data_IF_621790274803
#
_entry.id   IF_621790274803
#
_cell.length_a   1.000
_cell.length_b   1.000
_cell.length_c   1.000
_cell.angle_alpha   90.00
_cell.angle_beta   90.00
_cell.angle_gamma   90.00
#
_symmetry.space_group_name_H-M   'P 1'
#
loop_
_entity.id
_entity.type
_entity.pdbx_description
1 polymer ?
#
# COMPACT_ATOMS: atom_id res chain seq x y z
N UNK A 1 -15.31 37.21 12.24
CA UNK A 1 -13.38 35.78 12.69
C UNK A 1 -14.18 35.00 13.77
N UNK A 2 -14.13 33.68 12.86
CA UNK A 2 -14.69 32.61 14.07
C UNK A 2 -13.10 32.33 15.47
N UNK A 3 -13.80 32.41 16.61
CA UNK A 3 -12.70 32.88 17.66
C UNK A 3 -11.82 30.87 17.02
N UNK A 4 -11.61 30.36 16.47
CA UNK A 4 -10.90 29.00 15.90
C UNK A 4 -9.45 29.21 15.20
N UNK A 5 -9.36 30.35 14.45
CA UNK A 5 -8.33 30.81 13.80
C UNK A 5 -6.72 31.19 14.23
N UNK A 6 -6.47 30.06 15.31
CA UNK A 6 -5.16 30.53 16.28
C UNK A 6 -3.78 29.87 15.18
N UNK A 7 -3.18 30.43 15.06
CA UNK A 7 -1.36 29.87 14.46
C UNK A 7 -1.47 29.11 13.63
N UNK A 8 -1.86 27.77 13.81
CA UNK A 8 -1.56 26.96 12.22
C UNK A 8 -2.40 27.20 11.04
N UNK A 9 -3.44 27.43 11.33
CA UNK A 9 -4.22 28.33 10.35
C UNK A 9 -4.00 29.45 9.43
N UNK A 10 -3.56 30.81 10.35
CA UNK A 10 -2.73 31.96 9.81
C UNK A 10 -1.51 31.43 9.01
N UNK A 11 -0.74 30.62 9.46
CA UNK A 11 0.46 29.66 8.56
C UNK A 11 0.12 29.45 7.25
N UNK A 12 -1.42 28.31 7.34
CA UNK A 12 -1.38 28.16 6.00
C UNK A 12 -2.42 29.26 4.93
N UNK A 13 -2.77 30.06 5.35
CA UNK A 13 -3.52 31.31 4.89
C UNK A 13 -2.41 32.28 4.41
N UNK A 14 -0.96 32.24 5.17
CA UNK A 14 0.18 32.77 4.56
C UNK A 14 1.02 32.50 3.48
N UNK A 15 1.31 31.27 3.64
CA UNK A 15 2.22 29.86 3.26
C UNK A 15 1.40 30.13 1.28
N UNK A 16 2.61 30.12 0.15
CA UNK A 16 2.24 30.09 -0.85
C UNK A 16 2.36 28.90 -1.21
N UNK A 17 1.14 28.57 -2.01
CA UNK A 17 0.97 26.89 -2.84
C UNK A 17 1.69 27.47 -3.85
N UNK A 18 1.71 25.91 -4.33
CA UNK A 18 2.82 25.78 -5.58
C UNK A 18 2.49 24.15 -6.03
N UNK A 19 2.90 23.81 -7.08
CA UNK A 19 2.54 22.23 -7.82
C UNK A 19 4.05 21.80 -7.18
N UNK A 20 4.19 20.82 -7.08
CA UNK A 20 5.14 19.34 -6.71
C UNK A 20 6.52 20.08 -7.53
N UNK A 21 6.09 20.14 -8.93
CA UNK A 21 6.96 20.83 -9.70
C UNK A 21 7.42 22.09 -10.75
N UNK A 22 7.07 23.21 -9.71
CA UNK A 22 7.05 24.51 -9.49
C UNK A 22 8.30 24.79 -8.37
N UNK A 23 9.26 25.51 -8.96
CA UNK A 23 10.32 25.91 -8.49
C UNK A 23 9.96 27.06 -7.38
N UNK A 24 10.48 26.17 -6.09
CA UNK A 24 10.19 27.35 -4.65
C UNK A 24 11.18 28.25 -4.40
N UNK A 25 12.14 27.79 -5.07
CA UNK A 25 13.35 28.97 -4.76
C UNK A 25 14.75 28.14 -5.16
N UNK A 26 16.09 29.08 -4.65
CA UNK A 26 17.20 28.36 -4.86
C UNK A 26 18.05 28.14 -3.76
N UNK A 27 18.80 27.15 -3.58
CA UNK A 27 19.53 26.90 -2.51
C UNK A 27 20.64 27.74 -2.35
N UNK A 28 20.22 28.26 -0.77
CA UNK A 28 21.11 29.54 0.30
C UNK A 28 22.74 29.07 -0.02
N UNK A 29 23.36 29.97 -0.14
CA UNK A 29 24.79 30.27 -0.95
C UNK A 29 25.70 29.63 0.15
N UNK A 30 25.46 29.59 1.46
CA UNK A 30 26.34 29.06 2.35
C UNK A 30 25.80 27.35 2.67
N UNK A 31 24.56 26.98 2.17
CA UNK A 31 24.51 25.73 1.87
C UNK A 31 25.14 24.98 0.75
N UNK A 32 25.07 25.91 -0.47
CA UNK A 32 25.71 25.79 -1.60
C UNK A 32 27.47 25.25 -1.51
N UNK A 33 27.77 26.32 -1.08
CA UNK A 33 29.56 26.33 -1.04
C UNK A 33 29.95 25.21 0.16
N UNK A 34 29.17 24.48 1.56
CA UNK A 34 29.51 24.35 2.25
C UNK A 34 28.97 22.51 1.89
N UNK A 35 28.35 22.21 0.87
CA UNK A 35 27.99 20.83 -0.01
C UNK A 35 28.73 21.28 -1.61
N UNK A 36 29.22 21.69 -2.21
CA UNK A 36 29.96 21.52 -3.15
C UNK A 36 28.40 21.71 -4.08
N UNK A 37 27.28 22.02 -3.81
CA UNK A 37 26.26 22.68 -5.23
C UNK A 37 26.97 23.74 -5.85
N UNK A 38 26.21 23.98 -7.31
CA UNK A 38 26.35 25.44 -7.86
C UNK A 38 25.76 25.84 -6.79
N UNK A 39 25.76 27.26 -7.30
CA UNK A 39 25.33 28.69 -6.07
C UNK A 39 23.46 28.96 -6.90
N UNK A 40 23.60 28.55 -8.23
CA UNK A 40 22.17 28.30 -8.84
C UNK A 40 21.14 27.50 -8.60
N UNK A 41 21.64 26.30 -7.90
CA UNK A 41 20.93 24.89 -7.79
C UNK A 41 19.49 25.49 -6.99
N UNK A 42 18.45 24.93 -8.23
CA UNK A 42 17.13 25.22 -7.77
C UNK A 42 16.36 24.26 -7.14
N UNK A 43 15.33 24.69 -6.10
CA UNK A 43 14.51 23.80 -5.25
C UNK A 43 13.24 24.29 -5.95
N UNK A 44 12.57 22.86 -6.20
CA UNK A 44 11.03 22.53 -6.19
C UNK A 44 10.33 21.84 -4.92
N UNK A 45 8.78 22.05 -5.17
CA UNK A 45 7.81 21.48 -4.14
C UNK A 45 7.72 20.16 -3.92
N UNK A 46 8.37 19.32 -4.51
CA UNK A 46 8.48 18.35 -3.82
C UNK A 46 7.08 17.04 -4.24
N UNK A 47 6.86 16.25 -2.99
CA UNK A 47 5.28 15.39 -2.49
C UNK A 47 6.05 14.90 -1.40
N UNK A 48 4.79 13.92 -0.66
CA UNK A 48 4.86 12.97 0.11
C UNK A 48 5.50 12.22 -0.16
N UNK A 49 5.82 11.04 0.59
CA UNK A 49 6.60 10.09 0.06
C UNK A 49 5.99 9.03 -0.84
N UNK A 50 4.42 8.45 -0.60
CA UNK A 50 3.72 7.69 -0.96
C UNK A 50 3.62 8.27 -2.73
N UNK A 51 3.30 9.36 -3.00
CA UNK A 51 3.02 10.44 -3.99
C UNK A 51 4.62 10.27 -5.21
N UNK A 52 5.28 10.73 -3.98
CA UNK A 52 6.95 10.62 -4.46
C UNK A 52 7.51 9.31 -5.29
N UNK A 53 7.08 8.26 -4.31
CA UNK A 53 7.11 6.99 -4.95
C UNK A 53 6.34 6.23 -6.02
N UNK A 54 5.17 6.87 -5.96
CA UNK A 54 4.13 6.40 -7.70
C UNK A 54 4.86 7.40 -8.47
N UNK A 55 5.05 8.48 -8.15
CA UNK A 55 6.11 9.28 -9.60
C UNK A 55 7.51 8.42 -9.86
N UNK A 56 8.11 7.51 -9.16
CA UNK A 56 9.31 7.11 -9.05
C UNK A 56 8.92 5.71 -9.73
N UNK A 57 7.45 4.91 -9.48
CA UNK A 57 7.49 3.83 -10.62
C UNK A 57 6.50 4.37 -11.53
N UNK A 58 6.74 5.81 -11.79
CA UNK A 58 5.57 6.21 -12.86
C UNK A 58 4.28 5.71 -13.21
N UNK A 59 3.75 5.77 -11.59
CA UNK A 59 2.26 5.44 -11.32
C UNK A 59 1.17 6.83 -11.11
N UNK A 60 0.69 7.37 -12.41
CA UNK A 60 -0.02 8.77 -12.53
C UNK A 60 -0.84 8.56 -13.37
N UNK A 61 -1.30 7.32 -14.27
CA UNK A 61 -2.35 7.36 -15.19
C UNK A 61 -3.44 6.85 -14.26
N UNK A 62 -4.80 7.30 -14.43
CA UNK A 62 -6.18 6.82 -14.29
C UNK A 62 -5.91 5.02 -14.18
N UNK A 63 -6.23 4.61 -13.26
CA UNK A 63 -6.30 2.80 -13.25
C UNK A 63 -4.99 2.38 -12.60
N UNK A 64 -4.26 3.08 -12.66
CA UNK A 64 -2.41 2.55 -11.83
C UNK A 64 -2.59 2.67 -10.58
N UNK A 65 -2.27 1.46 -9.69
CA UNK A 65 -1.98 0.99 -8.43
C UNK A 65 -0.82 0.50 -8.26
N UNK A 66 -0.50 1.37 -7.10
CA UNK A 66 0.87 0.16 -5.73
C UNK A 66 0.31 -0.58 -4.97
N UNK A 67 0.23 -1.79 -4.81
CA UNK A 67 0.00 -2.89 -3.43
C UNK A 67 1.58 -2.93 -2.66
N UNK A 68 1.77 -2.05 -1.90
CA UNK A 68 2.95 -2.53 -1.19
C UNK A 68 2.78 -2.95 0.71
N UNK A 69 3.50 -4.34 0.16
CA UNK A 69 3.66 -5.19 1.15
C UNK A 69 4.70 -5.03 2.17
N UNK A 70 4.74 -3.72 2.94
CA UNK A 70 5.97 -3.51 3.87
C UNK A 70 5.04 -3.96 5.19
N UNK A 71 5.99 -2.95 6.03
CA UNK A 71 5.75 -3.48 7.56
C UNK A 71 4.04 -3.06 7.81
N UNK A 72 3.37 -2.39 7.54
CA UNK A 72 2.41 -1.60 7.23
C UNK A 72 1.86 -2.53 5.53
N UNK A 73 0.16 -1.85 5.29
CA UNK A 73 0.21 -2.45 3.98
C UNK A 73 -0.64 -1.45 3.16
N UNK A 74 -0.70 -0.77 2.17
CA UNK A 74 -0.68 0.12 1.57
C UNK A 74 -1.34 -0.19 -0.12
N UNK A 75 -2.71 0.23 -0.21
CA UNK A 75 -2.94 0.48 -1.79
C UNK A 75 -3.72 1.85 -2.18
N UNK A 76 -2.28 2.21 -2.96
CA UNK A 76 -2.48 3.54 -3.33
C UNK A 76 -2.58 3.31 -5.13
N UNK A 77 -3.59 4.36 -5.35
CA UNK A 77 -4.65 4.46 -6.80
C UNK A 77 -4.26 6.19 -7.13
N UNK A 78 -4.15 6.17 -8.50
CA UNK A 78 -4.01 7.34 -9.12
C UNK A 78 -5.32 7.76 -9.63
N UNK A 79 -6.11 8.99 -9.67
CA UNK A 79 -7.06 9.08 -10.35
C UNK A 79 -7.36 10.47 -11.07
N UNK A 80 -8.15 10.98 -11.89
CA UNK A 80 -8.22 12.47 -12.29
C UNK A 80 -9.14 13.26 -11.85
N UNK A 81 -9.83 12.91 -10.85
CA UNK A 81 -10.96 13.48 -9.95
C UNK A 81 -10.76 13.20 -8.78
N UNK A 82 -11.27 14.02 -7.69
CA UNK A 82 -11.36 13.63 -6.61
C UNK A 82 -12.53 13.07 -6.15
N UNK A 83 -12.13 11.41 -5.64
CA UNK A 83 -13.15 10.93 -5.01
C UNK A 83 -12.61 10.62 -3.57
N UNK A 84 -13.80 10.54 -2.59
CA UNK A 84 -13.91 10.29 -1.26
C UNK A 84 -14.93 9.17 -0.72
N UNK A 85 -14.46 8.31 0.39
CA UNK A 85 -14.95 7.71 0.93
C UNK A 85 -15.03 7.63 2.71
N UNK A 86 -15.54 8.58 3.21
CA UNK A 86 -14.94 9.09 5.08
C UNK A 86 -15.71 7.73 5.52
N UNK A 87 -16.53 6.78 5.44
CA UNK A 87 -16.68 5.93 6.11
C UNK A 87 -16.05 4.50 6.55
N UNK A 88 -15.42 4.43 5.66
CA UNK A 88 -13.81 3.32 5.37
C UNK A 88 -12.14 4.05 5.74
N UNK A 89 -12.51 5.17 6.32
CA UNK A 89 -11.21 5.73 6.69
C UNK A 89 -10.17 5.82 5.34
N UNK A 90 -10.67 5.99 3.90
CA UNK A 90 -9.74 6.05 2.66
C UNK A 90 -9.30 7.73 2.96
N UNK A 91 -7.85 7.60 2.58
CA UNK A 91 -7.15 8.75 2.38
C UNK A 91 -7.64 9.56 0.75
N UNK A 92 -8.03 10.40 0.96
CA UNK A 92 -7.92 11.04 -0.42
C UNK A 92 -7.02 12.64 -0.51
N UNK A 93 -6.28 12.85 -1.61
CA UNK A 93 -5.16 13.66 -1.20
C UNK A 93 -5.22 13.97 -2.95
N UNK A 94 -4.24 15.00 -3.15
CA UNK A 94 -3.75 16.08 -4.31
C UNK A 94 -2.67 15.22 -4.58
N UNK A 95 -2.56 14.66 -5.73
CA UNK A 95 -1.04 14.17 -5.88
C UNK A 95 -0.24 15.39 -6.38
N UNK A 96 1.23 14.51 -6.41
CA UNK A 96 2.41 15.89 -6.46
C UNK A 96 2.12 16.42 -8.07
N UNK A 97 1.35 15.97 -8.96
CA UNK A 97 1.77 16.02 -10.43
C UNK A 97 -0.23 17.09 -10.57
N UNK A 98 0.29 17.73 -11.32
CA UNK A 98 -1.11 18.89 -11.82
C UNK A 98 -2.32 17.87 -12.13
N UNK A 99 -3.40 18.12 -11.87
CA UNK A 99 -4.86 17.78 -12.52
C UNK A 99 -4.73 16.43 -12.21
N UNK A 100 -4.23 15.67 -11.08
CA UNK A 100 -4.18 14.39 -10.48
C UNK A 100 -4.47 14.17 -8.97
N UNK A 101 -5.31 13.51 -8.53
CA UNK A 101 -5.55 12.80 -7.43
C UNK A 101 -5.01 11.48 -6.67
N UNK A 102 -4.90 11.20 -6.03
CA UNK A 102 -4.77 9.83 -5.49
C UNK A 102 -5.71 9.57 -4.33
N UNK A 103 -5.70 8.47 -3.92
CA UNK A 103 -6.35 7.67 -3.12
C UNK A 103 -5.71 6.49 -2.31
N UNK A 104 -5.38 6.21 -1.03
CA UNK A 104 -5.08 5.04 -0.32
C UNK A 104 -5.80 4.58 0.65
N UNK A 105 -5.31 3.41 0.70
CA UNK A 105 -5.93 3.01 1.72
C UNK A 105 -5.12 2.07 2.60
N UNK A 106 -5.19 2.01 4.17
CA UNK A 106 -3.43 1.35 5.04
C UNK A 106 -4.19 0.86 5.82
N UNK A 107 -3.61 -0.46 5.67
CA UNK A 107 -3.72 -1.63 6.69
C UNK A 107 -2.35 -1.46 7.47
N UNK A 108 -2.43 -1.19 8.96
CA UNK A 108 -1.53 -0.66 9.89
C UNK A 108 -0.62 -1.64 9.98
N UNK A 109 -0.99 -3.35 10.07
CA UNK A 109 -0.02 -4.11 10.14
C UNK A 109 0.18 -5.33 9.29
N UNK A 110 0.90 -5.63 8.34
CA UNK A 110 1.05 -6.50 7.16
C UNK A 110 2.25 -7.11 7.40
N UNK A 111 3.66 -7.33 7.02
CA UNK A 111 4.81 -7.43 7.04
C UNK A 111 5.01 -7.87 8.50
N UNK A 112 4.41 -6.59 9.41
CA UNK A 112 5.12 -6.75 10.67
C UNK A 112 4.04 -7.94 11.52
N UNK A 113 2.86 -8.32 10.97
CA UNK A 113 2.20 -10.04 11.18
C UNK A 113 3.53 -10.91 10.97
N UNK A 114 4.10 -10.90 10.51
CA UNK A 114 5.11 -11.85 9.57
C UNK A 114 5.94 -12.03 11.03
N UNK A 115 6.54 -10.51 11.33
CA UNK A 115 7.76 -11.09 11.65
C UNK A 115 7.30 -10.52 13.18
N UNK A 116 6.27 -10.59 13.90
CA UNK A 116 6.00 -10.99 15.14
C UNK A 116 5.74 -12.64 15.57
N UNK A 117 5.08 -13.47 14.53
CA UNK A 117 5.20 -14.43 14.03
C UNK A 117 6.48 -14.98 14.26
N UNK A 118 7.27 -14.94 13.31
CA UNK A 118 8.39 -15.10 13.50
C UNK A 118 9.26 -14.98 14.84
N UNK A 119 9.01 -14.25 15.44
CA UNK A 119 9.86 -13.79 16.93
C UNK A 119 8.80 -14.65 17.72
N UNK A 120 7.50 -14.47 17.82
CA UNK A 120 6.96 -15.44 18.47
C UNK A 120 6.91 -17.10 18.94
N UNK A 121 6.94 -17.52 17.72
CA UNK A 121 7.04 -18.79 17.47
C UNK A 121 8.61 -19.95 17.00
N UNK A 122 9.26 -18.82 17.35
CA UNK A 122 10.93 -19.27 16.69
C UNK A 122 10.66 -19.56 15.44
N UNK A 123 10.02 -18.73 14.40
CA UNK A 123 9.65 -19.42 12.89
C UNK A 123 11.00 -18.97 12.09
N UNK A 124 10.66 -19.11 10.88
CA UNK A 124 11.32 -18.25 9.87
C UNK A 124 11.29 -17.98 8.67
N UNK A 125 11.10 -16.92 7.55
CA UNK A 125 10.81 -16.44 6.36
C UNK A 125 10.68 -17.98 5.43
N UNK A 126 11.97 -18.47 5.45
CA UNK A 126 11.66 -19.69 4.74
C UNK A 126 10.98 -21.26 4.81
N UNK A 127 10.37 -20.81 6.18
CA UNK A 127 9.50 -21.80 6.72
C UNK A 127 7.82 -21.08 6.34
N UNK A 128 7.67 -20.17 6.66
CA UNK A 128 6.85 -19.52 6.08
C UNK A 128 6.13 -19.59 4.61
N UNK A 129 7.88 -20.25 3.62
CA UNK A 129 7.52 -19.64 2.46
C UNK A 129 6.84 -21.21 1.84
N UNK A 130 7.32 -22.19 2.76
CA UNK A 130 7.65 -23.64 2.41
C UNK A 130 6.10 -23.99 2.53
N UNK A 131 5.97 -23.94 4.04
CA UNK A 131 4.50 -24.07 4.51
C UNK A 131 3.17 -23.62 3.69
N UNK A 132 3.68 -21.98 3.66
CA UNK A 132 2.57 -21.36 2.53
C UNK A 132 1.95 -22.41 1.39
N UNK A 133 3.40 -22.86 1.06
CA UNK A 133 3.38 -23.35 -0.76
C UNK A 133 2.81 -24.61 -0.99
N UNK A 134 2.66 -25.87 0.34
CA UNK A 134 2.21 -26.80 0.49
C UNK A 134 0.94 -26.57 0.46
N UNK A 135 0.16 -25.50 1.49
CA UNK A 135 -0.94 -25.49 1.43
C UNK A 135 -2.04 -24.87 0.64
N UNK A 136 -1.67 -24.12 0.36
CA UNK A 136 -2.31 -23.28 -1.04
C UNK A 136 -2.45 -24.51 -2.23
N UNK A 137 -1.59 -25.34 -2.54
CA UNK A 137 -1.96 -26.67 -3.08
C UNK A 137 -2.92 -27.69 -2.82
N UNK A 138 -3.47 -27.39 -1.51
CA UNK A 138 -4.53 -28.57 -1.21
C UNK A 138 -6.10 -27.83 -0.56
N UNK A 139 -6.86 -28.00 -1.67
CA UNK A 139 -8.41 -27.53 -1.27
C UNK A 139 -8.83 -28.01 0.08
N UNK A 140 -8.25 -28.76 0.75
CA UNK A 140 -8.56 -29.43 2.25
C UNK A 140 -8.28 -29.09 3.38
N UNK A 141 -6.78 -28.35 2.95
CA UNK A 141 -5.92 -28.02 4.37
C UNK A 141 -6.52 -26.58 4.48
N UNK A 142 -6.63 -26.36 3.19
CA UNK A 142 -7.73 -24.86 3.23
C UNK A 142 -8.60 -24.70 4.32
N UNK A 143 -9.40 -25.37 3.61
CA UNK A 143 -10.97 -25.31 4.31
C UNK A 143 -10.79 -25.36 5.54
N UNK A 144 -9.53 -26.66 6.32
CA UNK A 144 -9.75 -26.61 7.65
C UNK A 144 -8.54 -26.18 8.79
N UNK A 145 -8.05 -24.83 7.58
CA UNK A 145 -7.13 -23.95 8.29
C UNK A 145 -8.10 -22.68 9.29
N UNK A 146 -7.57 -22.47 10.44
CA UNK A 146 -8.21 -21.36 11.28
C UNK A 146 -8.73 -19.87 10.40
N UNK A 147 -9.20 -19.19 10.91
CA UNK A 147 -8.71 -17.56 10.61
C UNK A 147 -7.52 -16.73 11.83
N UNK A 148 -7.14 -16.19 11.39
CA UNK A 148 -6.45 -14.92 11.47
C UNK A 148 -6.71 -13.55 11.46
N UNK A 149 -7.17 -12.54 12.71
CA UNK A 149 -7.52 -11.64 12.47
C UNK A 149 -6.18 -10.48 12.88
N UNK A 150 -5.77 -9.86 11.42
CA UNK A 150 -4.57 -9.36 11.38
C UNK A 150 -4.24 -7.81 12.18
N UNK A 151 -4.90 -7.32 13.37
CA UNK A 151 -4.91 -6.07 14.17
C UNK A 151 -3.88 -5.98 15.21
N UNK A 152 -2.54 -6.31 14.78
CA UNK A 152 -1.84 -6.56 16.32
C UNK A 152 -1.79 -4.81 16.74
N UNK A 153 -1.86 -3.89 15.97
CA UNK A 153 -1.40 -2.56 16.71
C UNK A 153 -3.06 -1.54 16.12
N UNK A 154 -4.11 -2.18 16.30
CA UNK A 154 -5.63 -1.64 15.97
C UNK A 154 -5.92 -1.95 14.22
N UNK A 155 -6.25 -0.92 13.99
CA UNK A 155 -6.46 -0.82 11.98
C UNK A 155 -7.46 0.11 11.67
N UNK A 156 -6.88 0.73 10.52
CA UNK A 156 -7.53 2.34 9.83
C UNK A 156 -8.29 1.41 8.88
N UNK A 157 -8.13 1.02 7.48
CA UNK A 157 -8.78 0.65 6.98
C UNK A 157 -9.44 -0.68 6.80
N UNK A 158 -10.65 -1.05 6.46
CA UNK A 158 -11.98 0.21 6.77
C UNK A 158 -12.28 0.11 8.16
N UNK A 159 -12.37 -0.50 9.06
CA UNK A 159 -13.02 -0.43 10.29
C UNK A 159 -12.19 0.77 11.20
N UNK A 160 -11.57 1.16 11.18
CA UNK A 160 -10.88 2.41 11.70
C UNK A 160 -10.77 2.33 13.13
N UNK A 161 -10.31 1.36 13.54
CA UNK A 161 -10.30 0.82 15.17
C UNK A 161 -8.83 0.85 16.17
N UNK A 162 -8.77 1.21 16.36
CA UNK A 162 -6.99 1.89 17.12
C UNK A 162 -7.27 0.84 18.59
N UNK A 163 -7.93 -0.28 18.88
CA UNK A 163 -8.57 -0.81 19.98
C UNK A 163 -8.44 -2.20 19.75
N UNK A 164 -8.92 -2.43 18.19
CA UNK A 164 -8.57 -3.54 17.59
C UNK A 164 -7.39 -4.84 18.04
N UNK A 165 -8.14 -5.96 18.12
CA UNK A 165 -6.68 -6.91 18.23
C UNK A 165 -6.64 -7.97 17.69
N UNK A 166 -5.13 -8.50 17.04
CA UNK A 166 -5.62 -9.32 16.06
C UNK A 166 -5.32 -10.96 16.93
N UNK A 167 -5.88 -11.87 16.33
CA UNK A 167 -6.67 -13.01 17.02
C UNK A 167 -6.37 -14.48 16.75
N UNK A 168 -6.64 -15.79 16.71
CA UNK A 168 -7.14 -16.71 15.59
C UNK A 168 -8.05 -17.15 16.27
N UNK A 169 -9.19 -17.51 15.12
CA UNK A 169 -10.01 -18.15 15.58
C UNK A 169 -10.59 -19.79 14.64
N UNK A 170 -11.45 -20.40 15.41
CA UNK A 170 -11.86 -21.48 14.81
C UNK A 170 -10.77 -22.34 14.67
N UNK A 171 -10.03 -22.68 16.05
CA UNK A 171 -8.49 -23.23 16.06
C UNK A 171 -9.70 -24.92 16.76
N UNK A 172 -8.68 -25.86 16.10
CA UNK A 172 -9.04 -26.85 16.80
C UNK A 172 -7.94 -28.05 17.22
N UNK A 173 -8.28 -29.03 17.61
CA UNK A 173 -7.00 -29.97 18.30
C UNK A 173 -6.10 -30.26 17.30
N UNK A 174 -6.50 -30.72 15.91
CA UNK A 174 -5.32 -30.49 15.21
C UNK A 174 -5.10 -29.27 14.50
N UNK A 175 -5.31 -28.06 14.81
CA UNK A 175 -4.49 -27.17 14.32
C UNK A 175 -3.02 -26.93 14.58
N UNK A 176 -2.27 -27.05 13.72
CA UNK A 176 -0.88 -27.42 14.14
C UNK A 176 -0.04 -26.04 13.45
N UNK A 177 1.24 -26.13 13.41
CA UNK A 177 1.68 -24.51 13.16
C UNK A 177 1.76 -24.56 11.51
N UNK A 178 1.38 -25.17 10.79
CA UNK A 178 1.48 -25.19 9.18
C UNK A 178 0.37 -24.78 8.79
N UNK A 179 -0.49 -25.18 9.72
CA UNK A 179 -2.29 -24.50 9.51
C UNK A 179 -2.14 -22.66 10.05
N UNK A 180 -1.69 -22.68 11.37
CA UNK A 180 -1.39 -21.25 12.18
C UNK A 180 -0.71 -20.66 10.66
N UNK A 181 0.46 -20.69 10.49
CA UNK A 181 1.21 -20.12 9.45
C UNK A 181 0.36 -19.47 7.87
N UNK A 182 -0.30 -20.88 7.64
CA UNK A 182 -1.76 -20.77 6.31
C UNK A 182 -2.25 -19.38 6.49
N UNK A 183 -2.86 -19.40 7.67
CA UNK A 183 -3.80 -18.48 8.50
C UNK A 183 -3.65 -17.17 8.50
N UNK A 184 -2.00 -17.25 8.99
CA UNK A 184 -1.55 -15.49 9.59
C UNK A 184 -1.22 -15.18 7.52
N UNK A 185 -0.73 -15.60 6.82
CA UNK A 185 -1.02 -15.39 5.62
C UNK A 185 -2.29 -15.02 5.24
N UNK A 186 -3.00 -16.19 5.57
CA UNK A 186 -4.70 -15.33 4.51
C UNK A 186 -5.26 -14.43 5.02
N UNK A 187 -5.06 -14.24 6.54
CA UNK A 187 -5.65 -13.00 7.28
C UNK A 187 -4.97 -11.81 6.95
N UNK A 188 -3.65 -11.85 6.99
CA UNK A 188 -3.36 -10.64 6.35
C UNK A 188 -3.86 -10.33 4.95
N UNK A 189 -3.95 -11.38 3.90
CA UNK A 189 -4.26 -10.86 2.72
C UNK A 189 -5.69 -10.62 2.59
N UNK A 190 -6.50 -11.19 3.55
CA UNK A 190 -7.88 -10.89 3.81
C UNK A 190 -8.18 -9.19 4.38
N UNK A 191 -7.48 -8.88 5.20
CA UNK A 191 -6.99 -7.60 5.84
C UNK A 191 -6.88 -6.71 4.27
N UNK A 192 -5.99 -6.98 3.36
CA UNK A 192 -5.62 -6.17 1.91
C UNK A 192 -7.21 -6.34 1.21
N UNK A 193 -7.20 -7.69 0.99
CA UNK A 193 -8.97 -7.13 0.60
C UNK A 193 -10.00 -6.49 0.95
N UNK A 194 -10.20 -6.49 1.95
CA UNK A 194 -11.05 -5.48 2.39
C UNK A 194 -10.50 -3.72 2.28
N UNK A 195 -9.66 -3.50 2.61
CA UNK A 195 -8.94 -2.19 2.17
C UNK A 195 -8.98 -2.18 0.32
N UNK A 196 -8.92 -3.03 -0.49
CA UNK A 196 -8.95 -3.12 -2.00
C UNK A 196 -10.37 -3.00 -1.88
N UNK A 197 -11.42 -3.39 -1.16
CA UNK A 197 -13.37 -3.11 -1.60
C UNK A 197 -13.41 -2.19 -1.23
N UNK A 198 -12.94 -1.58 0.31
CA UNK A 198 -12.88 0.39 0.72
C UNK A 198 -12.65 1.05 -0.20
N UNK A 199 -11.37 0.95 -1.32
CA UNK A 199 -10.95 1.90 -2.46
C UNK A 199 -11.78 1.53 -3.24
N UNK A 200 -12.66 0.65 -4.13
CA UNK A 200 -13.46 0.17 -4.90
C UNK A 200 -14.65 0.91 -4.39
N UNK A 201 -15.27 0.97 -3.91
CA UNK A 201 -16.44 1.20 -3.01
C UNK A 201 -16.47 3.16 -3.70
N UNK A 202 -15.53 3.81 -3.93
CA UNK A 202 -15.25 4.81 -4.22
C UNK A 202 -15.46 5.66 -5.31
N UNK A 203 -15.56 3.92 -6.43
CA UNK A 203 -15.31 4.58 -7.78
C UNK A 203 -14.12 4.80 -8.61
N UNK A 204 -12.44 4.29 -7.80
CA UNK A 204 -11.72 4.59 -8.26
C UNK A 204 -11.37 2.89 -9.35
N UNK A 205 -10.78 3.29 -10.19
CA UNK A 205 -10.16 2.44 -11.22
C UNK A 205 -9.04 1.73 -10.45
N UNK A 206 -8.82 0.50 -10.38
CA UNK A 206 -7.28 -0.16 -10.18
C UNK A 206 -7.46 -1.44 -11.38
N UNK A 207 -6.97 -0.80 -12.29
CA UNK A 207 -6.67 -1.82 -13.54
C UNK A 207 -5.27 -2.17 -13.64
N UNK A 208 -3.98 -2.00 -13.29
CA UNK A 208 -2.55 -2.20 -13.26
C UNK A 208 -2.25 -2.09 -11.64
N UNK A 209 -2.04 -3.27 -11.40
CA UNK A 209 -1.92 -3.51 -9.51
C UNK A 209 -0.44 -4.03 -9.54
N UNK A 210 0.58 -2.64 -9.35
CA UNK A 210 1.75 -3.48 -8.99
C UNK A 210 2.37 -3.56 -7.76
N UNK A 211 2.57 -4.99 -7.52
CA UNK A 211 3.06 -5.40 -6.27
C UNK A 211 4.59 -4.83 -5.75
N UNK A 212 4.96 -4.56 -4.48
CA UNK A 212 6.16 -3.75 -3.74
C UNK A 212 6.36 -4.18 -2.79
N UNK A 213 7.29 -3.88 -2.17
CA UNK A 213 7.81 -4.32 -0.70
C UNK A 213 8.85 -5.43 -0.46
N UNK A 214 8.60 -5.72 0.95
CA UNK A 214 9.46 -6.76 1.34
C UNK A 214 8.82 -8.28 1.19
N UNK A 215 7.37 -8.22 1.38
CA UNK A 215 6.09 -8.88 1.21
C UNK A 215 6.05 -9.54 -0.31
N UNK A 216 6.30 -8.80 -1.61
CA UNK A 216 6.62 -9.17 -2.41
C UNK A 216 7.17 -9.85 -3.55
N UNK A 217 8.56 -10.31 -2.30
CA UNK A 217 9.49 -11.15 -3.18
C UNK A 217 9.13 -12.80 -2.82
N UNK A 218 7.73 -13.25 -2.26
CA UNK A 218 7.12 -14.32 -1.83
C UNK A 218 6.28 -14.99 -2.88
N UNK A 219 6.68 -15.91 -3.96
CA UNK A 219 5.44 -16.12 -4.97
C UNK A 219 4.25 -16.89 -4.45
N UNK A 220 4.27 -17.75 -3.48
CA UNK A 220 3.65 -18.26 -2.77
C UNK A 220 2.15 -17.01 -1.74
N UNK A 221 2.81 -16.38 -1.96
CA UNK A 221 2.00 -15.20 -0.64
C UNK A 221 1.30 -14.29 -1.99
N UNK A 222 2.03 -13.97 -3.14
CA UNK A 222 1.40 -13.19 -3.86
C UNK A 222 0.35 -14.02 -4.98
N UNK A 223 0.75 -15.35 -5.32
CA UNK A 223 -0.76 -16.33 -5.72
C UNK A 223 -1.35 -16.24 -4.98
N UNK A 224 -1.87 -16.44 -3.47
CA UNK A 224 -2.55 -16.05 -2.72
C UNK A 224 -3.95 -14.58 -3.19
N UNK A 225 -2.69 -13.65 -2.71
CA UNK A 225 -3.12 -12.21 -2.81
C UNK A 225 -4.08 -12.31 -4.00
N UNK A 226 -2.89 -12.56 -5.33
CA UNK A 226 -3.81 -12.50 -6.44
C UNK A 226 -4.92 -12.95 -6.54
N UNK A 227 -5.33 -14.28 -6.31
CA UNK A 227 -6.67 -15.15 -6.28
C UNK A 227 -7.54 -14.41 -4.93
N UNK A 228 -7.43 -13.68 -4.18
CA UNK A 228 -8.22 -13.16 -2.94
C UNK A 228 -8.92 -11.94 -3.80
N UNK A 229 -7.61 -11.48 -4.00
CA UNK A 229 -8.16 -9.80 -4.70
C UNK A 229 -8.61 -9.98 -6.28
N UNK A 230 -9.00 -11.52 -6.39
CA UNK A 230 -9.45 -11.67 -7.91
C UNK A 230 -8.87 -11.05 -9.05
N UNK A 231 -7.29 -10.38 -9.22
CA UNK A 231 -6.72 -9.91 -9.77
C UNK A 231 -5.32 -9.94 -10.41
N UNK A 232 -5.05 -10.45 -11.01
CA UNK A 232 -3.42 -10.49 -11.68
C UNK A 232 -2.67 -9.08 -10.92
N UNK A 233 -1.04 -9.47 -10.57
CA UNK A 233 -0.29 -8.42 -9.74
C UNK A 233 0.91 -8.81 -10.59
N UNK A 234 1.11 -7.10 -11.10
CA UNK A 234 2.48 -7.28 -11.92
C UNK A 234 3.86 -6.90 -10.62
N UNK A 235 4.80 -7.55 -11.04
CA UNK A 235 6.18 -6.95 -10.55
C UNK A 235 7.50 -6.17 -11.23
N UNK A 236 7.69 -5.56 -10.58
CA UNK A 236 8.46 -4.28 -11.39
C UNK A 236 10.43 -4.38 -11.09
N UNK A 237 11.37 -4.11 -11.50
CA UNK A 237 12.96 -3.99 -11.23
C UNK A 237 13.10 -2.76 -10.21
N UNK A 238 11.44 -2.35 -9.87
CA UNK A 238 11.70 -1.31 -8.84
C UNK A 238 12.43 -1.43 -7.23
N UNK A 239 13.48 -0.58 -7.22
CA UNK A 239 14.05 -0.12 -6.00
C UNK A 239 13.22 0.25 -4.85
N UNK A 240 13.87 -0.08 -3.47
CA UNK A 240 13.42 0.14 -2.47
C UNK A 240 12.99 2.18 -2.16
N UNK A 241 14.41 2.42 -3.43
CA UNK A 241 14.18 3.72 -3.23
C UNK A 241 13.79 4.73 -3.72
N UNK A 242 12.36 4.36 -4.16
CA UNK A 242 11.33 4.66 -5.48
C UNK A 242 10.86 6.71 -4.56
N UNK A 243 10.67 6.07 -3.52
CA UNK A 243 9.96 7.96 -3.58
C UNK A 243 11.31 8.59 -3.68
N UNK A 244 12.80 8.59 -2.81
CA UNK A 244 14.06 9.29 -3.67
C UNK A 244 14.32 10.04 -5.07
N UNK A 245 13.94 8.64 -5.55
CA UNK A 245 13.79 8.75 -7.27
C UNK A 245 12.72 9.33 -7.62
N UNK A 246 11.45 9.03 -7.03
CA UNK A 246 10.38 10.07 -7.42
C UNK A 246 10.51 11.49 -7.51
N UNK A 247 11.02 11.81 -5.94
CA UNK A 247 11.26 13.50 -5.78
C UNK A 247 12.30 14.21 -6.91
N UNK A 248 12.95 12.99 -7.40
CA UNK A 248 14.53 13.40 -8.24
C UNK A 248 13.91 13.71 -9.71
N UNK A 249 12.68 12.38 -10.05
CA UNK A 249 11.94 12.82 -11.07
C UNK A 249 11.32 14.05 -11.29
N UNK A 250 10.38 14.41 -9.77
CA UNK A 250 9.75 15.60 -9.80
C UNK A 250 10.28 16.77 -10.27
N UNK A 251 11.49 16.91 -9.26
CA UNK A 251 12.46 18.13 -9.33
C UNK A 251 13.01 18.39 -11.41
N UNK A 252 13.16 17.12 -11.85
CA UNK A 252 13.38 17.28 -13.15
C UNK A 252 12.76 17.67 -14.06
N UNK A 253 11.70 17.20 -14.01
CA UNK A 253 10.70 17.57 -15.22
C UNK A 253 10.24 19.25 -14.64
N UNK A 254 10.48 19.43 -13.71
CA UNK A 254 10.27 21.21 -13.27
C UNK A 254 11.04 21.85 -13.79
N UNK A 255 12.51 21.65 -13.30
CA UNK A 255 13.96 22.13 -14.41
C UNK A 255 13.67 22.37 -15.94
N UNK A 256 13.32 21.62 -16.50
CA UNK A 256 12.79 21.09 -18.24
C UNK A 256 11.61 21.58 -18.34
N UNK A 257 10.29 21.51 -17.66
CA UNK A 257 9.40 22.20 -17.99
C UNK A 257 8.73 21.22 -18.90
N UNK A 258 8.77 19.93 -18.49
CA UNK A 258 8.32 18.19 -19.07
C UNK A 258 6.86 18.43 -18.38
N UNK A 259 6.00 17.60 -19.36
CA UNK A 259 4.90 17.00 -18.65
C UNK A 259 4.98 15.56 -18.45
N UNK A 260 4.29 14.98 -17.46
CA UNK A 260 4.29 14.11 -16.71
C UNK A 260 4.76 12.72 -17.90
N UNK A 261 3.65 12.91 -19.02
CA UNK A 261 4.06 12.07 -20.02
C UNK A 261 4.83 12.01 -20.87
N UNK A 262 6.00 12.64 -21.15
CA UNK A 262 7.54 13.35 -21.92
C UNK A 262 8.27 13.08 -20.94
N UNK A 263 8.15 12.19 -19.73
CA UNK A 263 9.39 12.03 -18.20
C UNK A 263 9.07 10.97 -18.34
N UNK A 264 7.98 10.51 -17.49
CA UNK A 264 7.36 9.24 -16.63
C UNK A 264 7.27 8.08 -17.72
N UNK A 265 7.70 7.17 -17.70
CA UNK A 265 7.05 5.62 -18.66
C UNK A 265 6.38 4.42 -17.48
N UNK A 266 5.35 4.07 -17.90
CA UNK A 266 5.36 2.69 -17.29
C UNK A 266 6.16 2.29 -16.60
N UNK A 267 5.77 1.34 -15.03
CA UNK A 267 6.74 0.32 -14.99
C UNK A 267 7.17 -0.58 -15.78
N UNK A 268 8.38 -1.12 -15.82
CA UNK A 268 8.80 -2.69 -16.50
C UNK A 268 8.04 -3.63 -15.72
N UNK A 269 7.50 -4.31 -16.09
CA UNK A 269 6.93 -5.42 -15.45
C UNK A 269 7.74 -6.54 -15.96
N UNK A 270 8.15 -6.94 -14.75
CA UNK A 270 9.53 -8.29 -15.07
C UNK A 270 8.95 -9.54 -14.58
N UNK A 271 7.81 -9.38 -13.89
CA UNK A 271 7.01 -10.87 -13.42
C UNK A 271 4.85 -10.62 -13.70
N UNK A 272 4.38 -10.93 -13.85
CA UNK A 272 3.05 -11.04 -13.68
C UNK A 272 2.37 -12.50 -13.12
N UNK A 273 2.09 -12.27 -11.84
CA UNK A 273 1.32 -12.99 -10.81
C UNK A 273 0.04 -13.58 -11.59
N UNK A 274 -0.49 -14.43 -11.85
CA UNK A 274 -1.96 -14.84 -12.06
C UNK A 274 -2.58 -15.31 -11.13
N UNK A 275 -3.85 -14.50 -11.25
CA UNK A 275 -4.98 -14.99 -10.35
C UNK A 275 -5.48 -16.65 -10.80
N UNK A 276 -5.61 -17.51 -9.88
CA UNK A 276 -6.09 -18.48 -10.07
C UNK A 276 -7.89 -18.50 -9.98
N UNK A 277 -8.48 -19.29 -10.61
CA UNK A 277 -9.89 -18.81 -10.62
C UNK A 277 -10.50 -19.66 -9.55
N UNK A 278 -10.20 -20.87 -9.93
CA UNK A 278 -10.46 -21.97 -8.43
C UNK A 278 -10.37 -21.79 -7.17
N UNK A 279 -9.15 -20.92 -6.80
CA UNK A 279 -8.80 -20.48 -5.64
C UNK A 279 -9.54 -19.70 -5.25
N UNK A 280 -9.73 -18.46 -6.16
CA UNK A 280 -10.52 -17.23 -6.05
C UNK A 280 -11.99 -17.97 -5.31
N UNK A 281 -12.61 -18.89 -6.21
CA UNK A 281 -14.01 -18.97 -5.42
C UNK A 281 -14.34 -19.90 -4.20
N UNK A 282 -13.34 -20.14 -3.86
CA UNK A 282 -12.48 -20.84 -2.47
C UNK A 282 -12.51 -19.94 -1.69
N UNK A 283 -11.38 -18.94 -1.66
CA UNK A 283 -11.09 -18.42 -0.69
C UNK A 283 -12.09 -16.84 -0.46
N UNK A 284 -12.54 -16.45 -1.66
CA UNK A 284 -14.17 -15.66 -1.26
C UNK A 284 -15.20 -16.36 -0.47
N UNK A 285 -15.32 -17.15 -0.57
CA UNK A 285 -16.29 -17.92 0.56
C UNK A 285 -15.60 -17.89 2.20
N UNK A 286 -14.19 -17.86 2.26
CA UNK A 286 -13.79 -17.81 3.23
C UNK A 286 -13.46 -16.83 4.21
N UNK A 287 -13.32 -15.42 3.02
CA UNK A 287 -13.14 -14.14 2.96
C UNK A 287 -14.34 -13.72 3.99
N UNK A 288 -15.98 -14.00 3.30
CA UNK A 288 -16.89 -13.82 3.77
C UNK A 288 -16.92 -14.23 5.49
N UNK A 289 -16.63 -15.55 5.52
CA UNK A 289 -16.75 -16.13 7.11
C UNK A 289 -15.86 -15.05 7.59
N UNK A 290 -14.53 -15.00 7.54
CA UNK A 290 -13.65 -14.03 7.83
C UNK A 290 -14.19 -12.74 8.61
N UNK A 291 -14.98 -12.15 7.76
CA UNK A 291 -15.15 -11.20 8.21
C UNK A 291 -16.47 -10.63 9.67
N UNK A 292 -17.02 -12.10 9.57
CA UNK A 292 -17.58 -12.04 10.40
C UNK A 292 -17.14 -12.30 12.38
N UNK A 293 -15.38 -12.44 11.76
CA UNK A 293 -14.94 -12.69 13.53
C UNK A 293 -14.41 -11.50 13.59
N UNK A 294 -14.32 -9.89 13.28
CA UNK A 294 -14.41 -8.80 14.02
C UNK A 294 -15.63 -8.07 14.05
N UNK A 295 -15.89 -7.42 15.49
CA UNK A 295 -17.10 -6.99 15.88
C UNK A 295 -16.57 -6.05 16.53
N UNK A 296 -17.02 -4.84 16.21
CA UNK A 296 -16.75 -3.07 16.88
C UNK A 296 -17.47 -3.31 17.89
N UNK A 297 -16.66 -3.27 19.17
CA UNK A 297 -17.44 -2.75 20.22
C UNK A 297 -17.67 -1.09 20.30
N UNK A 298 -19.13 -1.07 20.63
CA UNK A 298 -19.40 0.52 20.43
C UNK A 298 -19.10 1.44 21.94
#
# INVERSE_FOLDING_TARGET
ISLGLVGSEMCIRDSALCEGTEQTGILKKEIAEQYGFDASCKVYGGAGDNAAAAVGLGLYEEGDASLSLGTSGVIFGSTKSFLKNYDDAIHSFCHCLPDTWHLMSVMLSCTSNVNWFINTFDSSINEITEKLSKVISSKEEINNAPYFLPYLTGERTPINDPHARASFHQMGIDSDRTSLIYALIEGISFGLNDNYQALSKTGIKLENIYAIGGGSKNDSWLKLLASILNRNLSLTDASEAMAAYGAARIAFMGFNNLKPKESLSAPKVIKTIEKDPKLSDLLNERFQNWKNFYIKEE
#
